data_IF_340616569265
#
_entry.id   IF_340616569265
#
_cell.length_a   1.000
_cell.length_b   1.000
_cell.length_c   1.000
_cell.angle_alpha   90.00
_cell.angle_beta   90.00
_cell.angle_gamma   90.00
#
_symmetry.space_group_name_H-M   'P 1'
#
loop_
_entity.id
_entity.type
_entity.pdbx_description
1 polymer ?
#
# COMPACT_ATOMS: atom_id res chain seq x y z
N UNK A 1 -24.36 2.88 -6.10
CA UNK A 1 -24.84 2.63 -5.04
C UNK A 1 -24.81 3.54 -3.51
N UNK A 2 -26.46 3.15 -3.13
CA UNK A 2 -26.55 4.02 -2.36
C UNK A 2 -25.88 4.38 -0.96
N UNK A 3 -25.96 5.24 -0.56
CA UNK A 3 -24.95 5.35 0.85
C UNK A 3 -24.66 4.22 2.32
N UNK A 4 -26.03 4.32 2.01
CA UNK A 4 -26.29 2.57 3.10
C UNK A 4 -26.09 1.43 2.74
N UNK A 5 -25.97 1.36 1.59
CA UNK A 5 -25.34 0.26 1.31
C UNK A 5 -23.87 0.07 1.30
N UNK A 6 -23.16 1.18 0.58
CA UNK A 6 -21.79 1.40 0.75
C UNK A 6 -21.33 0.70 2.04
N UNK A 7 -22.31 1.67 2.96
CA UNK A 7 -21.61 1.19 4.51
C UNK A 7 -21.45 0.25 5.36
N UNK A 8 -22.58 -0.58 4.47
CA UNK A 8 -22.87 -2.15 4.71
C UNK A 8 -21.58 -2.46 4.13
N UNK A 9 -21.56 -2.55 3.32
CA UNK A 9 -20.42 -3.63 2.99
C UNK A 9 -18.60 -3.04 3.25
N UNK A 10 -18.70 -1.35 3.56
CA UNK A 10 -17.66 -1.12 3.58
C UNK A 10 -17.38 -1.60 5.49
N UNK A 11 -17.96 -1.73 6.07
CA UNK A 11 -18.34 -2.79 7.62
C UNK A 11 -18.02 -4.12 7.41
N UNK A 12 -18.23 -4.84 5.69
CA UNK A 12 -17.97 -6.52 5.72
C UNK A 12 -16.58 -6.19 5.64
N UNK A 13 -15.78 -5.38 5.23
CA UNK A 13 -14.12 -5.30 4.74
C UNK A 13 -13.27 -5.68 6.21
N UNK A 14 -12.73 -6.66 5.81
CA UNK A 14 -11.42 -7.73 6.99
C UNK A 14 -10.46 -6.85 6.37
N UNK A 15 -9.07 -6.21 7.31
CA UNK A 15 -7.49 -6.12 6.93
C UNK A 15 -6.93 -6.94 7.87
N UNK A 16 -6.06 -8.08 7.07
CA UNK A 16 -5.40 -8.98 7.97
C UNK A 16 -4.16 -8.65 7.24
N UNK A 17 -2.73 -8.97 8.24
CA UNK A 17 -1.49 -9.17 8.27
C UNK A 17 -1.79 -11.01 7.11
N UNK A 18 -1.08 -11.31 6.01
CA UNK A 18 -1.16 -12.17 5.70
C UNK A 18 0.16 -12.48 4.63
N UNK A 19 0.43 -13.48 4.81
CA UNK A 19 2.15 -14.75 3.92
C UNK A 19 1.70 -13.89 2.60
N UNK A 20 3.15 -13.16 2.01
CA UNK A 20 3.00 -12.83 0.16
C UNK A 20 2.74 -14.51 -0.44
N UNK A 21 2.96 -15.45 0.46
CA UNK A 21 3.05 -16.68 -0.19
C UNK A 21 1.35 -17.52 -0.63
N UNK A 22 0.21 -16.96 0.36
CA UNK A 22 -1.17 -17.40 0.03
C UNK A 22 -1.36 -17.01 -1.10
N UNK A 23 -2.65 -17.96 -1.46
CA UNK A 23 -3.95 -17.72 -2.97
C UNK A 23 -4.09 -16.30 -3.02
N UNK A 24 -4.48 -15.66 -1.74
CA UNK A 24 -5.18 -14.41 -1.88
C UNK A 24 -4.13 -13.27 -2.25
N UNK A 25 -3.36 -13.25 -1.52
CA UNK A 25 -1.76 -12.92 -2.00
C UNK A 25 -1.16 -12.39 -3.17
N UNK A 26 -0.89 -13.62 -3.55
CA UNK A 26 -1.01 -13.94 -5.03
C UNK A 26 -1.79 -12.98 -6.07
N UNK A 27 -2.92 -13.49 -6.03
CA UNK A 27 -3.92 -12.75 -6.46
C UNK A 27 -3.73 -11.04 -6.42
N UNK A 28 -3.37 -10.42 -5.12
CA UNK A 28 -3.32 -9.15 -5.15
C UNK A 28 -2.33 -8.82 -5.58
N UNK A 29 -1.28 -9.26 -5.36
CA UNK A 29 0.13 -8.89 -5.98
C UNK A 29 0.10 -8.80 -7.69
N UNK A 30 -0.26 -9.87 -8.12
CA UNK A 30 -0.71 -10.09 -9.33
C UNK A 30 -1.22 -9.02 -10.00
N UNK A 31 -2.39 -8.70 -9.47
CA UNK A 31 -3.57 -7.70 -10.17
C UNK A 31 -3.09 -6.63 -9.88
N UNK A 32 -2.28 -5.68 -8.93
CA UNK A 32 -1.12 -4.89 -8.74
C UNK A 32 -0.23 -4.37 -9.90
N UNK A 33 0.47 -5.69 -10.37
CA UNK A 33 1.22 -5.18 -11.36
C UNK A 33 0.85 -5.56 -12.87
N UNK A 34 -0.96 -6.09 -13.13
CA UNK A 34 -1.47 -5.87 -14.28
C UNK A 34 -1.88 -4.72 -14.28
N UNK A 35 -2.39 -3.84 -13.08
CA UNK A 35 -2.74 -2.19 -13.41
C UNK A 35 -1.72 -1.84 -13.75
N UNK A 36 -0.62 -1.73 -12.85
CA UNK A 36 0.70 -0.81 -13.68
C UNK A 36 0.90 -0.94 -14.90
N UNK A 37 1.19 -2.38 -15.39
CA UNK A 37 1.69 -2.37 -16.70
C UNK A 37 0.12 -1.72 -17.86
N UNK A 38 -0.77 -1.60 -17.09
CA UNK A 38 -2.43 -0.43 -18.24
C UNK A 38 -2.12 0.65 -17.70
N UNK A 39 -1.52 1.39 -16.95
CA UNK A 39 -1.65 2.16 -16.19
C UNK A 39 -0.46 3.35 -16.77
N UNK A 40 0.73 3.11 -16.77
CA UNK A 40 2.21 3.13 -17.34
C UNK A 40 2.59 3.53 -18.82
N UNK A 41 2.63 4.93 -18.86
CA UNK A 41 2.89 5.10 -20.45
C UNK A 41 3.65 4.15 -20.55
N UNK A 42 4.63 3.94 -20.20
CA UNK A 42 5.27 3.22 -20.61
C UNK A 42 5.44 1.42 -20.36
N UNK A 43 4.48 1.06 -19.93
CA UNK A 43 3.85 -0.51 -19.57
C UNK A 43 4.92 -0.47 -18.15
N UNK A 44 5.11 -1.51 -17.34
CA UNK A 44 5.71 -1.77 -16.23
C UNK A 44 6.42 -3.22 -16.70
N UNK A 45 8.01 -2.86 -16.30
CA UNK A 45 8.44 -4.28 -15.67
C UNK A 45 8.93 -4.42 -14.78
N UNK A 46 8.61 -5.31 -13.81
CA UNK A 46 8.84 -5.38 -12.09
C UNK A 46 10.53 -5.79 -12.45
N UNK A 47 10.80 -6.81 -13.05
CA UNK A 47 12.74 -6.25 -13.17
C UNK A 47 13.36 -5.16 -13.11
N UNK A 48 12.45 -3.80 -13.50
CA UNK A 48 13.28 -2.55 -13.44
C UNK A 48 13.13 -2.22 -12.17
N UNK A 49 12.37 -2.43 -11.63
CA UNK A 49 11.71 -1.63 -10.90
C UNK A 49 12.53 -2.12 -9.41
N UNK A 50 12.76 -1.47 -8.28
CA UNK A 50 13.16 -1.27 -6.84
C UNK A 50 11.75 -2.36 -6.23
N UNK A 51 12.21 -3.52 -6.07
CA UNK A 51 11.59 -4.66 -5.46
C UNK A 51 11.27 -4.93 -4.14
N UNK A 52 10.60 -5.65 -3.56
CA UNK A 52 10.06 -6.03 -2.43
C UNK A 52 10.22 -7.72 -2.48
N UNK A 53 11.12 -8.57 -2.14
CA UNK A 53 10.69 -10.01 -2.17
C UNK A 53 9.38 -10.08 -1.44
N UNK A 54 9.68 -11.09 -1.29
CA UNK A 54 8.32 -11.93 -0.64
C UNK A 54 8.83 -12.14 0.87
N UNK A 55 9.98 -12.19 1.49
CA UNK A 55 11.00 -12.55 2.50
C UNK A 55 10.72 -11.40 3.21
N UNK A 56 11.04 -9.96 2.44
CA UNK A 56 10.50 -8.58 3.12
C UNK A 56 10.01 -8.03 2.68
N UNK A 57 8.43 -8.73 2.45
CA UNK A 57 6.98 -8.57 3.41
C UNK A 57 6.45 -9.35 4.13
N UNK A 58 7.72 -10.13 5.14
CA UNK A 58 7.28 -11.19 5.81
C UNK A 58 8.07 -10.88 7.32
N UNK A 59 7.22 -10.48 8.33
CA UNK A 59 7.63 -10.58 9.54
C UNK A 59 8.89 -11.76 9.90
N UNK A 60 10.04 -10.83 10.60
CA UNK A 60 10.32 -9.34 10.85
C UNK A 60 10.65 -8.17 10.42
N UNK A 61 10.69 -8.62 8.75
CA UNK A 61 11.19 -7.79 7.68
C UNK A 61 10.30 -7.21 7.26
N UNK A 62 9.36 -7.26 7.20
CA UNK A 62 8.03 -6.52 6.59
C UNK A 62 6.66 -7.21 6.66
N UNK A 63 5.64 -6.28 5.89
CA UNK A 63 4.68 -7.21 6.29
C UNK A 63 3.67 -7.11 5.01
N UNK A 64 2.54 -7.48 4.75
CA UNK A 64 1.51 -7.78 3.63
C UNK A 64 0.38 -7.59 4.39
N UNK A 65 -0.73 -6.71 4.04
CA UNK A 65 -1.85 -7.05 4.91
C UNK A 65 -3.11 -7.03 3.14
N UNK A 66 -3.45 -8.17 3.45
CA UNK A 66 -5.10 -8.21 2.78
C UNK A 66 -6.11 -7.13 3.10
N UNK A 67 -6.96 -7.15 2.18
CA UNK A 67 -8.53 -6.25 1.99
C UNK A 67 -9.47 -7.55 1.65
N UNK A 68 -10.00 -7.96 2.81
CA UNK A 68 -10.82 -8.67 1.92
C UNK A 68 -12.30 -8.52 2.33
N UNK A 69 -13.25 -8.77 1.32
CA UNK A 69 -14.70 -8.20 1.61
C UNK A 69 -15.23 -9.70 1.21
N UNK A 70 -16.17 -10.23 1.85
CA UNK A 70 -17.18 -11.56 2.01
C UNK A 70 -16.12 -12.72 1.35
N UNK A 71 -15.21 -13.18 2.18
CA UNK A 71 -14.63 -14.19 1.40
C UNK A 71 -13.19 -13.39 -0.05
N UNK A 72 -13.55 -12.27 -0.48
CA UNK A 72 -12.65 -12.19 -1.93
C UNK A 72 -11.66 -11.05 -1.50
N UNK A 73 -10.24 -11.17 -1.68
CA UNK A 73 -9.05 -10.22 -2.21
C UNK A 73 -9.84 -9.06 -2.68
N UNK A 74 -9.60 -8.10 -2.09
CA UNK A 74 -10.16 -6.96 -2.95
C UNK A 74 -8.99 -5.70 -2.60
N UNK A 75 -8.33 -5.71 -1.69
CA UNK A 75 -7.40 -4.62 -2.20
C UNK A 75 -5.46 -5.53 -0.96
N UNK A 76 -4.80 -4.19 -1.27
CA UNK A 76 -3.19 -5.15 -0.32
C UNK A 76 -2.77 -3.97 -0.29
N UNK A 77 -1.43 -4.12 0.42
CA UNK A 77 -0.60 -2.97 0.73
C UNK A 77 0.88 -3.64 1.64
N UNK A 78 1.48 -3.02 1.67
CA UNK A 78 2.74 -3.62 1.87
C UNK A 78 3.86 -3.09 3.28
N UNK A 79 4.48 -3.47 3.59
CA UNK A 79 5.77 -2.68 4.59
C UNK A 79 7.08 -3.23 4.70
N UNK A 80 8.10 -2.39 4.08
CA UNK A 80 9.73 -2.76 4.26
C UNK A 80 9.84 -2.05 5.48
N UNK A 81 10.43 -2.65 6.49
CA UNK A 81 11.16 -1.87 7.49
C UNK A 81 12.75 -1.82 7.74
N UNK A 82 13.00 -0.94 7.91
CA UNK A 82 14.35 -0.31 7.98
C UNK A 82 14.68 -0.15 9.47
N UNK A 83 14.93 -0.81 9.86
CA UNK A 83 15.05 -0.79 11.07
C UNK A 83 16.50 0.15 11.97
N UNK A 84 17.42 0.49 10.80
CA UNK A 84 18.42 1.41 11.14
C UNK A 84 18.08 2.61 11.38
N UNK A 85 17.14 2.88 10.24
CA UNK A 85 16.60 4.40 10.43
C UNK A 85 15.62 4.74 10.85
N UNK A 86 14.56 3.43 11.07
CA UNK A 86 12.98 3.72 11.63
C UNK A 86 12.19 4.15 11.10
N UNK A 87 12.64 3.97 9.25
CA UNK A 87 11.43 4.04 8.62
C UNK A 87 11.03 2.52 7.82
N UNK A 88 9.39 2.94 7.17
CA UNK A 88 8.96 1.71 7.08
C UNK A 88 8.67 1.95 5.58
N UNK A 89 8.73 1.63 4.08
CA UNK A 89 8.34 2.03 3.11
C UNK A 89 7.04 1.33 2.66
N UNK A 90 5.77 2.20 2.15
CA UNK A 90 4.58 1.30 2.05
C UNK A 90 5.03 1.20 0.44
N UNK A 91 4.64 0.12 0.09
CA UNK A 91 4.83 -0.73 -1.57
C UNK A 91 3.34 -1.52 -1.55
N UNK A 92 3.42 -2.06 -2.67
CA UNK A 92 2.00 -2.82 -3.22
C UNK A 92 0.37 -2.48 -2.86
N UNK A 93 0.45 -1.13 -2.85
CA UNK A 93 -1.00 -0.38 -2.79
C UNK A 93 -1.62 -0.36 -3.87
N UNK A 94 -2.63 -1.10 -3.75
CA UNK A 94 -4.21 -2.06 -4.49
C UNK A 94 -5.43 -2.08 -3.94
N UNK A 95 -6.08 -1.68 -4.83
CA UNK A 95 -7.48 -1.73 -4.63
C UNK A 95 -8.17 -2.28 -5.59
N UNK A 96 -9.01 -3.19 -5.76
CA UNK A 96 -10.04 -3.49 -6.94
C UNK A 96 -11.00 -2.72 -7.78
N UNK A 97 -10.86 -2.26 -8.82
CA UNK A 97 -11.63 -0.96 -8.96
C UNK A 97 -13.24 -1.24 -9.16
N UNK A 98 -13.80 -2.36 -8.92
CA UNK A 98 -15.18 -2.57 -8.59
C UNK A 98 -15.65 -2.51 -7.70
N UNK A 99 -14.80 -2.36 -6.57
CA UNK A 99 -14.92 -1.52 -4.68
C UNK A 99 -14.48 -0.45 -4.87
N UNK A 100 -13.58 0.80 -5.57
CA UNK A 100 -13.66 1.69 -5.19
C UNK A 100 -14.94 2.54 -4.59
N UNK A 101 -14.49 3.41 -3.83
CA UNK A 101 -15.49 4.16 -3.06
C UNK A 101 -16.10 3.93 -1.66
N UNK A 102 -15.63 2.36 -1.75
CA UNK A 102 -15.65 1.72 -0.15
C UNK A 102 -14.84 2.66 0.83
N UNK A 103 -13.54 3.52 0.41
CA UNK A 103 -12.36 3.86 1.74
C UNK A 103 -11.39 2.55 1.82
N UNK A 104 -11.32 1.96 0.88
CA UNK A 104 -10.58 0.50 1.23
C UNK A 104 -8.89 0.94 1.14
N UNK A 105 -8.59 1.96 0.02
CA UNK A 105 -7.04 2.26 0.24
C UNK A 105 -6.73 3.51 1.97
N UNK A 106 -7.59 3.70 1.98
CA UNK A 106 -7.42 4.60 3.36
C UNK A 106 -7.46 3.77 4.52
N UNK A 107 -8.68 2.54 4.77
CA UNK A 107 -8.04 1.38 5.59
C UNK A 107 -6.89 0.33 5.51
N UNK A 108 -6.78 0.37 4.40
CA UNK A 108 -5.39 -0.78 4.37
C UNK A 108 -4.04 0.33 4.63
N UNK A 109 -4.15 1.86 4.42
CA UNK A 109 -2.95 2.55 4.59
C UNK A 109 -2.88 2.86 6.36
N UNK A 110 -4.05 3.07 6.48
CA UNK A 110 -4.42 3.08 8.09
C UNK A 110 -4.17 1.92 9.04
N UNK A 111 -3.68 1.44 8.67
CA UNK A 111 -3.47 -0.56 8.76
C UNK A 111 -2.34 -0.65 9.17
N UNK A 112 -1.46 -0.06 7.81
CA UNK A 112 0.02 -0.20 7.48
C UNK A 112 0.76 0.67 8.78
N UNK A 113 -0.17 1.97 8.93
CA UNK A 113 0.26 3.29 9.96
C UNK A 113 0.32 2.58 11.57
N UNK A 114 -0.58 2.15 11.67
CA UNK A 114 -0.85 1.72 12.72
C UNK A 114 0.51 0.25 13.34
N UNK A 115 0.41 -0.40 12.57
CA UNK A 115 1.72 -1.63 12.15
C UNK A 115 2.81 -1.04 12.61
N UNK A 116 2.92 0.24 11.44
CA UNK A 116 4.84 0.84 11.48
C UNK A 116 4.83 1.01 13.13
N UNK A 117 3.96 2.14 13.49
CA UNK A 117 4.22 2.44 14.99
C UNK A 117 4.28 1.35 15.83
N UNK A 118 3.67 0.14 16.04
CA UNK A 118 3.74 -0.71 16.98
C UNK A 118 4.89 -1.39 16.75
N UNK A 119 5.67 -1.09 15.94
CA UNK A 119 6.85 -1.62 15.58
C UNK A 119 8.11 -0.44 16.08
N UNK A 120 7.89 0.57 16.44
CA UNK A 120 8.63 1.56 16.41
C UNK A 120 9.23 2.34 15.56
N UNK A 121 8.85 2.44 14.02
CA UNK A 121 8.92 3.32 13.36
C UNK A 121 8.37 4.27 13.42
N UNK A 122 9.64 5.30 13.06
CA UNK A 122 9.21 6.80 13.24
C UNK A 122 8.49 7.92 11.91
N UNK A 123 8.69 7.23 10.73
CA UNK A 123 7.81 7.76 9.54
C UNK A 123 7.98 6.54 8.45
N UNK A 124 6.94 7.08 7.55
CA UNK A 124 6.43 6.29 6.59
C UNK A 124 6.95 6.84 5.01
N UNK A 125 7.49 6.14 4.47
CA UNK A 125 8.15 6.68 2.95
C UNK A 125 7.21 6.11 1.94
N UNK A 126 6.90 6.34 0.81
CA UNK A 126 6.26 5.62 -0.55
C UNK A 126 7.11 6.66 -2.01
N UNK A 127 6.79 6.03 -2.86
CA UNK A 127 6.72 6.85 -4.08
C UNK A 127 6.11 6.08 -5.40
N UNK A 128 5.34 7.14 -5.84
CA UNK A 128 4.07 6.50 -6.77
C UNK A 128 4.47 7.07 -8.42
N UNK A 129 3.84 6.78 -9.09
CA UNK A 129 3.57 7.38 -10.71
C UNK A 129 2.56 8.50 -10.74
N UNK A 130 2.80 8.96 -11.72
CA UNK A 130 1.89 10.43 -12.09
C UNK A 130 0.60 9.99 -12.67
N UNK A 131 0.76 8.76 -12.68
CA UNK A 131 -0.52 8.13 -13.84
C UNK A 131 -1.43 7.50 -12.72
N UNK A 132 -1.35 7.86 -11.00
CA UNK A 132 -1.93 7.09 -10.59
C UNK A 132 -2.55 8.47 -9.40
N UNK A 133 -3.12 8.87 -10.50
CA UNK A 133 -3.57 10.36 -9.45
C UNK A 133 -4.47 10.35 -8.37
N UNK A 134 -5.48 8.87 -8.62
CA UNK A 134 -5.66 8.27 -6.88
C UNK A 134 -5.37 7.93 -5.62
N UNK A 135 -4.16 7.46 -5.91
CA UNK A 135 -3.27 7.29 -4.89
C UNK A 135 -2.63 8.51 -4.22
N UNK A 136 -2.33 9.52 -5.26
CA UNK A 136 -1.53 10.61 -4.32
C UNK A 136 -2.64 11.12 -3.91
N UNK A 137 -3.71 11.72 -3.89
CA UNK A 137 -4.52 12.04 -3.31
C UNK A 137 -4.90 11.30 -1.98
N UNK A 138 -4.94 10.48 -2.44
CA UNK A 138 -5.39 9.43 -0.83
C UNK A 138 -3.99 9.74 -0.05
N UNK A 139 -2.87 10.01 -0.42
CA UNK A 139 -1.53 9.90 0.47
C UNK A 139 -1.94 11.84 1.02
N UNK A 140 -1.90 12.43 0.25
CA UNK A 140 -1.95 13.40 0.69
C UNK A 140 -2.76 13.75 1.72
N UNK A 141 -4.37 13.26 1.49
CA UNK A 141 -5.06 13.27 2.40
C UNK A 141 -4.83 12.53 3.71
N UNK A 142 -3.89 11.35 3.59
CA UNK A 142 -3.61 10.81 4.61
C UNK A 142 -2.39 11.49 5.44
N UNK A 143 -1.91 12.55 5.17
CA UNK A 143 -0.87 13.24 5.84
C UNK A 143 0.04 13.10 5.29
N UNK A 144 0.83 12.55 4.50
CA UNK A 144 2.35 12.25 3.63
C UNK A 144 2.43 13.59 2.63
N UNK A 145 3.29 14.28 3.03
CA UNK A 145 3.90 15.48 1.68
C UNK A 145 4.86 15.01 1.59
N UNK A 146 5.17 15.53 0.04
CA UNK A 146 5.70 15.46 -0.95
C UNK A 146 7.16 15.78 -0.59
N UNK A 147 8.10 15.08 -0.71
CA UNK A 147 9.84 14.82 -0.36
C UNK A 147 10.88 15.06 -1.88
N UNK A 148 11.87 15.17 -1.67
CA UNK A 148 12.85 14.69 -2.73
C UNK A 148 12.50 13.98 -2.64
N UNK A 149 13.40 12.89 -4.06
CA UNK A 149 13.62 11.75 -4.56
C UNK A 149 14.96 11.03 -3.06
N UNK A 150 14.22 9.77 -2.95
CA UNK A 150 15.61 9.04 -1.91
C UNK A 150 15.68 7.53 -2.12
N UNK A 151 15.43 7.49 -3.51
CA UNK A 151 15.43 6.26 -4.18
C UNK A 151 15.62 6.91 -5.50
N UNK A 152 16.51 5.93 -6.45
CA UNK A 152 16.64 5.57 -7.77
C UNK A 152 15.35 4.95 -8.43
N UNK A 153 14.09 4.76 -8.23
CA UNK A 153 12.90 4.12 -8.88
C UNK A 153 12.51 4.87 -10.20
N UNK A 154 12.66 4.10 -11.06
CA UNK A 154 12.97 4.63 -12.80
C UNK A 154 11.45 5.25 -12.89
N UNK A 155 10.51 3.92 -12.28
CA UNK A 155 8.64 4.56 -12.28
C UNK A 155 8.15 5.39 -11.68
N UNK A 156 8.75 6.07 -10.66
CA UNK A 156 8.16 7.08 -9.52
C UNK A 156 8.76 8.62 -10.23
N UNK A 157 7.61 9.23 -9.77
CA UNK A 157 7.93 10.14 -10.17
C UNK A 157 7.14 11.56 -9.34
N UNK A 158 6.62 10.78 -7.96
CA UNK A 158 6.27 11.62 -6.74
C UNK A 158 6.88 10.64 -5.80
N UNK A 159 7.77 11.16 -4.23
CA UNK A 159 8.29 11.12 -3.30
C UNK A 159 7.64 11.53 -2.02
N UNK A 160 6.98 10.90 -1.19
CA UNK A 160 6.18 11.15 0.13
C UNK A 160 6.79 10.42 1.26
N UNK A 161 6.52 11.28 2.19
CA UNK A 161 6.97 11.28 3.29
C UNK A 161 5.99 11.56 4.30
N UNK A 162 5.74 10.62 5.77
CA UNK A 162 4.77 10.77 6.86
C UNK A 162 5.49 10.52 8.26
N UNK A 163 5.98 11.70 9.09
CA UNK A 163 6.10 11.34 10.37
C UNK A 163 5.06 10.90 11.40
N UNK A 164 5.37 9.84 11.81
CA UNK A 164 4.12 9.33 13.03
C UNK A 164 3.68 9.85 14.48
N UNK A 165 5.16 10.36 14.54
CA UNK A 165 4.76 10.86 15.73
C UNK A 165 4.84 10.05 17.00
N UNK A 166 6.05 10.64 17.91
CA UNK A 166 5.89 9.70 19.49
C UNK A 166 5.64 10.22 19.93
N UNK A 167 4.34 9.52 20.26
CA UNK A 167 3.93 9.46 21.61
C UNK A 167 4.75 9.45 22.97
N UNK A 168 5.06 10.18 23.94
CA UNK A 168 5.82 10.23 25.20
C UNK A 168 4.97 9.28 26.03
#
# INVERSE_FOLDING_TARGET
MADVERLILASRVRVEITDPRDIDARYCLRSYFEELGRRFDTGFDPAQSISASDEEMTLPNGLLVIANLLGAPVGCGALKFHFDTQIAEVKRMWVASDVRGLGLGRRVLERLSAEAVSRGMASLRLETNRSLSEARYLYERAGFVEVEPFNNEPYAHHWFQKDLGHKY
#
